data_IF_065379034003
#
_entry.id   IF_065379034003
#
_cell.length_a   1.000
_cell.length_b   1.000
_cell.length_c   1.000
_cell.angle_alpha   90.00
_cell.angle_beta   90.00
_cell.angle_gamma   90.00
#
_symmetry.space_group_name_H-M   'P 1'
#
loop_
_entity.id
_entity.type
_entity.pdbx_description
1 polymer ?
#
# COMPACT_ATOMS: atom_id res chain seq x y z
N UNK A 1 1.02 -25.34 -24.73
CA UNK A 1 0.37 -24.82 -24.03
C UNK A 1 0.12 -23.68 -23.17
N UNK A 2 -0.08 -22.48 -23.40
CA UNK A 2 -0.03 -21.21 -23.44
C UNK A 2 -1.55 -21.75 -22.43
N UNK A 3 -1.81 -21.74 -21.35
CA UNK A 3 -2.54 -21.55 -20.54
C UNK A 3 -3.71 -19.70 -20.40
N UNK A 4 -4.94 -20.27 -20.92
CA UNK A 4 -5.27 -18.60 -21.17
C UNK A 4 -5.42 -18.12 -19.90
N UNK A 5 -4.58 -16.89 -20.04
CA UNK A 5 -4.64 -15.72 -19.36
C UNK A 5 -5.74 -14.67 -19.52
N UNK A 6 -6.43 -14.68 -20.90
CA UNK A 6 -7.54 -14.29 -20.98
C UNK A 6 -9.10 -15.12 -20.62
N UNK A 7 -9.04 -15.84 -20.16
CA UNK A 7 -9.73 -16.72 -18.83
C UNK A 7 -10.06 -16.26 -17.36
N UNK A 8 -8.95 -16.43 -17.04
CA UNK A 8 -8.23 -15.99 -15.49
C UNK A 8 -8.85 -14.53 -15.32
N UNK A 9 -8.02 -13.63 -16.26
CA UNK A 9 -8.58 -12.08 -16.31
C UNK A 9 -10.25 -11.62 -16.36
N UNK A 10 -10.84 -12.76 -17.14
CA UNK A 10 -12.43 -12.45 -17.29
C UNK A 10 -12.89 -12.72 -16.08
N UNK A 11 -12.58 -13.87 -15.31
CA UNK A 11 -13.25 -14.72 -14.37
C UNK A 11 -12.90 -13.89 -12.80
N UNK A 12 -11.63 -13.12 -12.94
CA UNK A 12 -11.59 -11.99 -11.48
C UNK A 12 -12.54 -10.62 -12.12
N UNK A 13 -13.18 -10.04 -13.09
CA UNK A 13 -13.55 -9.32 -13.42
C UNK A 13 -15.15 -9.76 -13.46
N UNK A 14 -15.61 -10.79 -13.38
CA UNK A 14 -17.06 -11.38 -13.37
C UNK A 14 -17.27 -11.66 -11.93
N UNK A 15 -16.49 -12.22 -11.49
CA UNK A 15 -16.58 -13.02 -10.01
C UNK A 15 -17.00 -12.04 -8.85
N UNK A 16 -16.37 -10.53 -8.98
CA UNK A 16 -16.57 -9.62 -7.90
C UNK A 16 -18.29 -9.93 -7.41
N UNK A 17 -18.86 -9.82 -8.62
CA UNK A 17 -20.12 -9.28 -8.41
C UNK A 17 -21.18 -10.06 -7.27
N UNK A 18 -20.55 -11.40 -7.71
CA UNK A 18 -21.30 -12.70 -7.15
C UNK A 18 -20.54 -12.93 -5.73
N UNK A 19 -19.36 -12.93 -5.39
CA UNK A 19 -19.00 -13.66 -4.14
C UNK A 19 -18.63 -12.45 -2.76
N UNK A 20 -18.59 -11.20 -3.76
CA UNK A 20 -18.58 -10.36 -2.63
C UNK A 20 -17.07 -9.52 -2.49
N UNK A 21 -15.87 -10.22 -3.43
CA UNK A 21 -14.58 -9.61 -2.99
C UNK A 21 -14.25 -8.25 -3.99
N UNK A 22 -13.12 -7.43 -3.24
CA UNK A 22 -12.96 -6.41 -4.50
C UNK A 22 -11.81 -6.75 -4.90
N UNK A 23 -11.34 -6.11 -6.03
CA UNK A 23 -9.84 -6.42 -7.00
C UNK A 23 -9.37 -5.26 -6.79
N UNK A 24 -7.95 -5.44 -6.01
CA UNK A 24 -7.11 -4.31 -5.71
C UNK A 24 -5.71 -4.39 -6.91
N UNK A 25 -4.67 -3.25 -7.13
CA UNK A 25 -3.66 -3.60 -7.35
C UNK A 25 -2.76 -4.15 -6.54
N UNK A 26 -1.96 -5.25 -7.31
CA UNK A 26 -0.85 -5.88 -6.57
C UNK A 26 0.40 -5.51 -6.46
N UNK A 27 0.79 -5.69 -6.06
CA UNK A 27 2.52 -5.38 -5.48
C UNK A 27 3.77 -6.53 -6.34
N UNK A 28 4.51 -6.44 -6.62
CA UNK A 28 5.58 -7.06 -7.24
C UNK A 28 6.71 -7.75 -6.20
N UNK A 29 6.84 -8.98 -6.09
CA UNK A 29 8.05 -9.53 -5.27
C UNK A 29 9.66 -8.58 -5.59
N UNK A 30 9.76 -8.50 -4.40
CA UNK A 30 10.99 -7.76 -4.71
C UNK A 30 12.26 -8.43 -3.08
N UNK A 31 13.69 -8.09 -2.85
CA UNK A 31 14.34 -8.65 -1.97
C UNK A 31 13.86 -7.98 -0.91
N UNK A 32 13.55 -6.40 -1.00
CA UNK A 32 13.82 -5.30 0.42
C UNK A 32 12.41 -6.01 1.22
N UNK A 33 11.62 -6.72 0.98
CA UNK A 33 10.57 -7.47 1.92
C UNK A 33 11.67 -8.97 2.86
N UNK A 34 12.12 -9.60 2.38
CA UNK A 34 13.37 -10.32 3.00
C UNK A 34 14.32 -9.75 3.73
N UNK A 35 14.63 -8.47 3.30
CA UNK A 35 16.19 -8.25 4.14
C UNK A 35 15.17 -7.20 5.34
N UNK A 36 13.52 -6.52 5.08
CA UNK A 36 13.38 -5.63 6.34
C UNK A 36 12.59 -6.80 7.19
N UNK A 37 12.15 -7.69 6.95
CA UNK A 37 11.44 -9.18 7.98
C UNK A 37 12.65 -9.55 8.45
N UNK A 38 14.30 -9.47 8.20
CA UNK A 38 15.18 -10.42 9.55
C UNK A 38 15.58 -9.04 9.96
N UNK A 39 15.36 -7.73 9.99
CA UNK A 39 15.43 -6.53 10.86
C UNK A 39 14.08 -6.36 11.88
N UNK A 40 12.57 -7.06 11.35
CA UNK A 40 11.32 -6.65 12.02
C UNK A 40 11.11 -5.42 11.32
N UNK A 41 11.58 -4.61 10.24
CA UNK A 41 10.74 -3.39 9.85
C UNK A 41 9.54 -3.87 8.35
N UNK A 42 9.05 -2.71 8.20
CA UNK A 42 8.30 -2.67 7.39
C UNK A 42 8.72 -1.32 6.54
N UNK A 43 8.00 -1.54 4.86
CA UNK A 43 8.26 -0.28 4.24
C UNK A 43 8.08 0.51 4.73
N UNK A 44 6.73 0.76 5.69
CA UNK A 44 6.35 2.46 5.98
C UNK A 44 7.71 2.67 7.44
N UNK A 45 8.33 1.86 7.12
CA UNK A 45 8.95 2.16 8.52
C UNK A 45 10.44 3.53 8.12
N UNK A 46 10.67 2.84 6.66
CA UNK A 46 11.51 3.45 5.70
C UNK A 46 11.95 4.97 5.66
N UNK A 47 10.87 5.95 6.26
CA UNK A 47 10.95 7.09 5.95
C UNK A 47 11.98 7.41 8.22
N UNK A 48 11.69 7.02 8.59
CA UNK A 48 12.04 7.22 9.56
C UNK A 48 13.95 7.04 10.03
N UNK A 49 14.49 8.42 10.24
CA UNK A 49 15.72 8.47 10.19
C UNK A 49 16.17 7.91 11.21
N UNK A 50 17.50 7.16 10.63
CA UNK A 50 18.25 5.98 11.35
C UNK A 50 18.41 4.77 10.90
N UNK A 51 17.66 4.40 10.62
CA UNK A 51 17.28 2.67 9.91
C UNK A 51 18.55 2.64 9.25
N UNK A 52 19.55 2.90 8.92
CA UNK A 52 20.28 2.55 8.26
C UNK A 52 20.16 1.44 6.71
N UNK A 53 19.04 1.69 6.09
CA UNK A 53 18.88 0.99 4.73
C UNK A 53 19.23 2.10 3.61
N UNK A 54 19.74 2.05 2.85
CA UNK A 54 20.15 2.68 1.83
C UNK A 54 18.70 2.34 0.34
N UNK A 55 18.33 3.95 0.77
CA UNK A 55 17.44 3.95 -0.51
C UNK A 55 17.53 3.57 -1.94
N UNK A 56 17.22 2.76 -3.01
CA UNK A 56 16.89 2.54 -4.24
C UNK A 56 15.70 3.34 -4.50
N UNK A 57 15.75 2.50 -6.00
CA UNK A 57 14.16 3.07 -6.90
C UNK A 57 13.47 2.24 -6.71
N UNK A 58 13.78 0.79 -6.12
CA UNK A 58 13.27 -0.39 -6.21
C UNK A 58 12.12 0.19 -5.09
N UNK A 59 13.13 0.67 -3.54
CA UNK A 59 12.48 0.49 -2.36
C UNK A 59 10.92 1.65 -2.69
N UNK A 60 11.78 2.65 -3.63
CA UNK A 60 10.89 3.71 -3.46
C UNK A 60 9.24 2.99 -4.24
N UNK A 61 9.39 2.25 -5.86
CA UNK A 61 8.32 1.50 -6.35
C UNK A 61 7.82 0.66 -5.49
N UNK A 62 8.57 0.00 -4.49
CA UNK A 62 7.86 -0.64 -3.33
C UNK A 62 6.70 -0.05 -2.41
N UNK A 63 7.05 0.95 -2.20
CA UNK A 63 6.39 1.79 -1.30
C UNK A 63 5.36 2.33 -1.69
N UNK A 64 5.01 2.79 -3.36
CA UNK A 64 4.16 3.02 -4.20
C UNK A 64 2.98 2.33 -3.93
N UNK A 65 3.58 1.03 -4.56
CA UNK A 65 2.63 -0.17 -4.67
C UNK A 65 2.01 -0.47 -3.81
N UNK A 66 2.61 -0.49 -2.59
CA UNK A 66 1.68 -0.37 -1.08
C UNK A 66 1.13 0.64 -0.42
N UNK A 67 1.10 1.70 -0.96
CA UNK A 67 0.13 2.97 -1.18
C UNK A 67 -0.80 2.65 -2.01
N UNK A 68 -0.50 2.10 -3.00
CA UNK A 68 -1.87 1.67 -3.79
C UNK A 68 -2.91 1.08 -3.55
N UNK A 69 -2.63 -0.41 -2.65
CA UNK A 69 -2.82 -1.37 -2.04
C UNK A 69 -4.23 -0.61 -0.78
N UNK A 70 -3.36 -0.07 0.28
CA UNK A 70 -3.56 0.23 1.47
C UNK A 70 -5.11 1.34 0.85
N UNK A 71 -4.98 1.81 -0.18
CA UNK A 71 -6.34 3.08 -0.97
C UNK A 71 -7.05 2.05 -1.63
N UNK A 72 -6.52 0.92 -2.53
CA UNK A 72 -7.89 0.13 -3.13
C UNK A 72 -8.69 -0.24 -1.65
N UNK A 73 -7.95 -0.48 -0.40
CA UNK A 73 -8.53 -1.39 0.90
C UNK A 73 -9.11 -0.29 1.19
N UNK A 74 -9.32 1.00 1.04
CA UNK A 74 -10.27 1.91 2.05
C UNK A 74 -9.87 2.54 3.11
N UNK A 75 -8.61 2.07 3.41
CA UNK A 75 -8.08 2.49 4.64
C UNK A 75 -8.17 4.38 4.74
N UNK A 76 -8.44 4.91 6.14
CA UNK A 76 -8.89 6.18 6.20
C UNK A 76 -7.41 6.67 6.47
N UNK A 77 -7.02 7.74 5.25
CA UNK A 77 -5.66 8.53 5.32
C UNK A 77 -5.45 8.65 6.75
N UNK A 78 -4.92 8.42 7.26
CA UNK A 78 -4.25 8.98 8.62
C UNK A 78 -3.17 10.20 8.36
N UNK A 79 -4.16 11.35 8.02
CA UNK A 79 -3.75 12.40 7.84
C UNK A 79 -3.61 13.16 9.21
N UNK A 80 -2.17 12.62 9.38
CA UNK A 80 -1.34 13.35 11.01
C UNK A 80 -1.57 14.37 10.60
N UNK A 81 -2.31 15.59 10.44
CA UNK A 81 -2.03 16.77 10.60
C UNK A 81 -3.66 17.84 10.57
N UNK A 82 -4.53 16.93 11.23
CA UNK A 82 -5.35 17.48 12.06
C UNK A 82 -5.86 17.39 13.25
N UNK A 83 -4.90 18.57 13.86
CA UNK A 83 -4.65 18.37 15.75
C UNK A 83 -3.79 20.08 15.46
N UNK A 84 -4.39 20.75 14.90
CA UNK A 84 -3.51 22.00 14.88
C UNK A 84 -3.92 23.31 13.87
N UNK A 85 -5.58 23.68 13.81
CA UNK A 85 -5.78 24.83 13.62
C UNK A 85 -7.61 25.21 13.79
N UNK A 86 -7.67 24.59 15.22
CA UNK A 86 -9.05 25.05 15.16
C UNK A 86 -9.49 25.52 16.51
N UNK A 87 -8.69 26.74 17.04
CA UNK A 87 -8.83 27.79 18.28
C UNK A 87 -10.41 27.82 17.09
N UNK A 88 -11.40 27.26 17.65
CA UNK A 88 -12.47 28.74 17.48
C UNK A 88 -12.87 29.87 18.45
N UNK A 89 -12.36 30.48 18.08
CA UNK A 89 -12.62 31.90 18.76
C UNK A 89 -14.22 31.82 18.73
N UNK A 90 -15.00 30.88 19.72
CA UNK A 90 -16.29 31.43 20.41
C UNK A 90 -16.40 32.98 20.94
N UNK A 91 -16.85 33.87 20.58
CA UNK A 91 -17.06 34.72 21.00
C UNK A 91 -17.74 34.99 22.04
N UNK A 92 -17.69 35.52 23.47
CA UNK A 92 -18.35 35.99 24.08
C UNK A 92 -18.03 37.38 24.12
#
# INVERSE_FOLDING_TARGET
PIISLSATRKSIQELPRRIGFRVAPGFSERVIFRELFLKGLTLLDMRRPGLGVRLNMSHVAAHQEVRMLLQAIGLPAHNGADTGNSLGSDPI
#
